data_IF_124091631512
#
_entry.id   IF_124091631512
#
_cell.length_a   1.000
_cell.length_b   1.000
_cell.length_c   1.000
_cell.angle_alpha   90.00
_cell.angle_beta   90.00
_cell.angle_gamma   90.00
#
_symmetry.space_group_name_H-M   'P 1'
#
loop_
_entity.id
_entity.type
_entity.pdbx_description
1 polymer ?
#
# COMPACT_ATOMS: atom_id res chain seq x y z
N UNK A 1 13.62 -20.11 29.33
CA UNK A 1 13.51 -19.56 27.87
C UNK A 1 12.05 -19.13 27.71
N UNK A 2 10.86 -19.83 28.10
CA UNK A 2 9.78 -19.49 28.19
C UNK A 2 9.07 -18.13 29.09
N UNK A 3 9.79 -17.89 30.42
CA UNK A 3 9.57 -17.08 30.97
C UNK A 3 9.99 -16.04 30.51
N UNK A 4 11.43 -15.86 30.26
CA UNK A 4 12.25 -14.16 29.67
C UNK A 4 11.11 -13.94 28.55
N UNK A 5 10.48 -14.83 27.31
CA UNK A 5 9.73 -14.37 26.53
C UNK A 5 8.29 -13.77 27.07
N UNK A 6 8.12 -14.27 28.15
CA UNK A 6 6.69 -13.96 28.73
C UNK A 6 7.15 -12.15 29.53
N UNK A 7 8.43 -12.55 29.98
CA UNK A 7 8.51 -11.04 30.68
C UNK A 7 8.80 -9.81 29.43
N UNK A 8 9.35 -10.85 28.32
CA UNK A 8 9.48 -9.45 26.80
C UNK A 8 8.18 -9.08 25.98
N UNK A 9 6.95 -9.93 26.10
CA UNK A 9 5.80 -9.96 26.09
C UNK A 9 5.16 -8.97 26.92
N UNK A 10 5.00 -8.93 28.01
CA UNK A 10 4.66 -7.96 29.04
C UNK A 10 5.16 -6.51 28.88
N UNK A 11 6.57 -6.76 28.75
CA UNK A 11 7.26 -5.21 28.37
C UNK A 11 7.20 -4.84 27.09
N UNK A 12 6.67 -5.82 26.06
CA UNK A 12 6.11 -5.01 25.04
C UNK A 12 4.61 -4.41 24.98
N UNK A 13 4.14 -5.29 26.14
CA UNK A 13 2.45 -4.71 26.30
C UNK A 13 2.57 -3.12 27.09
N UNK A 14 3.37 -3.52 27.80
CA UNK A 14 3.46 -2.25 29.25
C UNK A 14 4.12 -0.99 29.01
N UNK A 15 5.54 -1.10 28.66
CA UNK A 15 6.17 -0.16 28.25
C UNK A 15 6.30 0.09 27.07
N UNK A 16 6.34 -0.47 25.82
CA UNK A 16 6.24 0.13 24.39
C UNK A 16 4.43 -0.07 23.85
N UNK A 17 3.45 -0.22 24.44
CA UNK A 17 2.59 0.16 24.08
C UNK A 17 1.58 -0.73 22.90
N UNK A 18 2.23 -1.75 22.38
CA UNK A 18 2.67 -2.67 21.46
C UNK A 18 1.15 -3.89 21.29
N UNK A 19 0.63 -3.90 20.50
CA UNK A 19 -0.72 -4.31 19.81
C UNK A 19 -0.14 -5.96 19.82
N UNK A 20 -1.56 -7.25 19.85
CA UNK A 20 -1.62 -8.02 20.36
C UNK A 20 -0.61 -8.79 18.75
N UNK A 21 -0.81 -8.03 17.51
CA UNK A 21 -0.70 -8.38 16.66
C UNK A 21 0.75 -7.83 16.25
N UNK A 22 1.47 -7.05 16.41
CA UNK A 22 2.95 -6.34 17.00
C UNK A 22 3.88 -7.50 17.76
N UNK A 23 3.09 -7.48 18.98
CA UNK A 23 4.08 -8.69 19.62
C UNK A 23 3.88 -10.13 18.96
N UNK A 24 2.89 -10.77 18.47
CA UNK A 24 3.14 -12.04 17.34
C UNK A 24 3.83 -11.87 16.33
N UNK A 25 4.09 -10.58 16.05
CA UNK A 25 5.02 -10.71 14.89
C UNK A 25 6.73 -10.76 15.54
N UNK A 26 6.90 -10.06 15.98
CA UNK A 26 8.16 -9.86 17.05
C UNK A 26 8.36 -11.57 18.13
N UNK A 27 7.31 -12.37 18.12
CA UNK A 27 7.79 -13.33 18.18
C UNK A 27 8.01 -14.09 17.21
N UNK A 28 7.26 -14.34 16.32
CA UNK A 28 6.99 -14.81 15.08
C UNK A 28 8.68 -14.75 14.40
N UNK A 29 9.42 -13.76 14.81
CA UNK A 29 10.55 -13.70 14.05
C UNK A 29 11.59 -14.14 14.89
N UNK A 30 11.56 -14.03 16.26
CA UNK A 30 12.47 -14.63 17.43
C UNK A 30 12.47 -16.07 17.06
N UNK A 31 10.79 -17.10 17.02
CA UNK A 31 10.80 -18.33 16.70
C UNK A 31 11.75 -18.66 15.12
N UNK A 32 11.58 -18.35 14.06
CA UNK A 32 12.08 -18.56 12.98
C UNK A 32 13.43 -18.54 12.75
N UNK A 33 14.24 -17.66 13.81
CA UNK A 33 15.78 -17.41 13.95
C UNK A 33 15.89 -19.14 14.56
N UNK A 34 15.11 -19.05 15.73
CA UNK A 34 15.30 -20.70 16.24
C UNK A 34 15.31 -22.09 15.72
N UNK A 35 14.61 -21.62 14.70
CA UNK A 35 13.96 -22.34 13.69
C UNK A 35 15.05 -22.67 12.94
N UNK A 36 15.81 -21.65 12.28
CA UNK A 36 17.21 -21.63 11.22
C UNK A 36 18.20 -22.20 12.47
N UNK A 37 18.37 -21.78 13.70
CA UNK A 37 19.54 -22.32 14.41
C UNK A 37 19.10 -24.14 14.68
N UNK A 38 18.38 -24.47 14.81
CA UNK A 38 18.31 -26.52 14.60
C UNK A 38 18.21 -26.98 13.62
N UNK A 39 18.02 -26.57 12.78
CA UNK A 39 18.30 -26.60 10.92
C UNK A 39 19.75 -26.67 10.89
N UNK A 40 20.19 -25.96 11.61
CA UNK A 40 22.46 -25.86 11.58
C UNK A 40 23.05 -26.38 12.76
N UNK A 41 22.08 -27.20 13.84
CA UNK A 41 23.22 -27.81 14.87
C UNK A 41 23.23 -26.75 15.87
N UNK A 42 23.32 -26.02 15.73
CA UNK A 42 23.62 -24.38 16.89
C UNK A 42 22.78 -24.73 18.26
N UNK A 43 21.94 -25.17 18.08
CA UNK A 43 20.82 -24.98 19.07
C UNK A 43 19.74 -26.77 18.81
N UNK A 44 20.05 -27.99 19.86
CA UNK A 44 19.18 -28.96 20.22
C UNK A 44 17.90 -28.48 19.83
N UNK A 45 17.05 -28.02 20.23
CA UNK A 45 15.85 -27.97 20.74
C UNK A 45 15.18 -26.20 19.87
N UNK A 46 14.11 -26.45 19.36
CA UNK A 46 13.55 -24.86 19.83
C UNK A 46 12.76 -24.72 21.21
N UNK A 47 13.32 -23.35 21.70
CA UNK A 47 13.23 -23.54 23.27
C UNK A 47 11.76 -23.30 23.39
N UNK A 48 10.92 -23.02 22.56
CA UNK A 48 9.61 -22.53 23.07
C UNK A 48 8.34 -22.36 21.70
N UNK A 49 8.76 -23.98 21.15
CA UNK A 49 7.55 -24.08 20.00
C UNK A 49 7.05 -24.74 20.63
N UNK A 50 5.99 -24.55 20.82
CA UNK A 50 4.28 -25.25 21.25
C UNK A 50 4.28 -24.98 22.61
N UNK A 51 5.10 -24.27 22.58
CA UNK A 51 5.19 -24.09 24.49
C UNK A 51 4.72 -22.70 24.67
N UNK A 52 3.87 -21.65 24.12
CA UNK A 52 3.74 -20.33 23.78
C UNK A 52 2.72 -20.14 23.16
N UNK A 53 1.73 -19.69 23.52
CA UNK A 53 0.45 -19.04 22.86
C UNK A 53 0.57 -18.03 22.22
N UNK A 54 -0.25 -18.07 20.92
CA UNK A 54 0.04 -16.38 20.26
C UNK A 54 -1.21 -15.29 20.92
N UNK A 55 -0.79 -14.63 21.20
CA UNK A 55 -1.83 -12.95 21.63
C UNK A 55 -3.25 -13.29 21.16
N UNK A 56 -4.15 -13.39 21.67
CA UNK A 56 -5.53 -12.91 20.95
C UNK A 56 -5.77 -11.66 20.51
N UNK A 57 -5.37 -11.55 19.15
CA UNK A 57 -6.27 -10.42 18.47
C UNK A 57 -7.02 -9.72 18.80
N UNK A 58 -7.79 -9.04 19.52
CA UNK A 58 -9.13 -8.48 19.42
C UNK A 58 -9.58 -7.68 18.58
N UNK A 59 -11.28 -7.81 18.37
CA UNK A 59 -11.64 -7.16 17.45
C UNK A 59 -11.51 -5.73 17.63
N UNK A 60 -11.54 -5.28 18.40
CA UNK A 60 -11.10 -4.22 18.44
C UNK A 60 -9.47 -2.87 17.55
N UNK A 61 -8.84 -4.30 17.88
CA UNK A 61 -7.59 -4.16 17.63
C UNK A 61 -7.24 -4.40 16.08
N UNK A 62 -8.27 -5.32 15.25
CA UNK A 62 -8.82 -5.62 14.17
C UNK A 62 -9.27 -4.49 13.30
N UNK A 63 -10.19 -3.37 14.00
CA UNK A 63 -10.63 -2.49 13.68
C UNK A 63 -9.97 -1.19 13.33
N UNK A 64 -8.48 -1.53 12.63
CA UNK A 64 -8.16 -0.73 12.16
C UNK A 64 -8.70 0.22 11.03
N UNK A 65 -9.48 1.67 11.44
CA UNK A 65 -10.13 2.58 10.39
C UNK A 65 -9.23 2.50 8.93
N UNK A 66 -9.85 1.57 7.86
CA UNK A 66 -8.64 1.85 6.63
C UNK A 66 -9.44 2.64 6.12
N UNK A 67 -8.96 4.17 5.80
CA UNK A 67 -9.67 4.88 5.38
C UNK A 67 -9.22 4.65 3.50
N UNK A 68 -10.37 4.98 2.63
CA UNK A 68 -10.76 4.88 1.49
C UNK A 68 -10.97 6.18 0.67
N UNK A 69 -10.50 6.91 -0.31
CA UNK A 69 -10.31 7.90 -0.62
C UNK A 69 -11.52 7.85 -1.62
N UNK A 70 -12.78 8.72 -1.38
CA UNK A 70 -14.14 8.87 -2.39
C UNK A 70 -13.85 9.10 -3.94
N UNK A 71 -14.40 8.77 -4.64
CA UNK A 71 -13.84 9.42 -5.90
C UNK A 71 -13.94 10.88 -5.90
N UNK A 72 -14.70 12.07 -5.70
CA UNK A 72 -14.92 13.27 -5.19
C UNK A 72 -13.64 13.71 -4.42
N UNK A 73 -12.93 12.70 -3.24
CA UNK A 73 -12.22 13.09 -2.68
C UNK A 73 -10.38 13.28 -3.55
N UNK A 74 -10.66 12.19 -4.26
CA UNK A 74 -9.57 12.11 -5.69
C UNK A 74 -9.35 13.09 -6.75
N UNK A 75 -10.06 13.77 -6.95
CA UNK A 75 -10.54 15.28 -7.81
C UNK A 75 -10.03 15.90 -6.78
N UNK A 76 -10.26 16.34 -5.72
CA UNK A 76 -10.51 17.44 -4.98
C UNK A 76 -8.78 17.75 -4.69
N UNK A 77 -8.12 16.57 -4.55
CA UNK A 77 -6.50 16.55 -4.76
C UNK A 77 -6.33 17.07 -5.45
N UNK A 78 -6.48 16.39 -6.53
CA UNK A 78 -5.53 16.65 -8.25
C UNK A 78 -5.92 17.72 -8.21
N UNK A 79 -7.26 18.91 -8.36
CA UNK A 79 -7.29 20.18 -8.21
C UNK A 79 -6.41 20.87 -7.42
N UNK A 80 -6.73 20.42 -6.05
CA UNK A 80 -5.74 21.46 -5.02
C UNK A 80 -4.13 21.07 -5.41
N UNK A 81 -4.03 20.56 -5.59
CA UNK A 81 -2.36 20.07 -6.35
C UNK A 81 -2.04 20.67 -6.98
N UNK A 82 -2.75 20.76 -8.30
CA UNK A 82 -2.71 21.91 -9.51
C UNK A 82 -2.42 23.14 -9.39
N UNK A 83 -3.71 23.46 -8.55
CA UNK A 83 -3.39 25.26 -8.26
C UNK A 83 -2.26 25.55 -6.94
N UNK A 84 -1.32 24.53 -6.23
CA UNK A 84 -0.50 25.19 -5.34
C UNK A 84 0.82 24.88 -5.76
N UNK A 85 1.41 25.77 -5.87
CA UNK A 85 3.11 25.67 -5.93
C UNK A 85 3.69 24.87 -4.84
N UNK A 86 3.30 24.18 -3.78
CA UNK A 86 4.04 23.19 -2.96
C UNK A 86 3.93 22.19 -3.11
N UNK A 87 3.30 21.78 -4.85
CA UNK A 87 3.36 20.30 -4.81
C UNK A 87 3.95 20.32 -6.48
N UNK A 88 4.88 19.55 -6.40
CA UNK A 88 5.89 19.07 -7.52
C UNK A 88 5.01 18.72 -8.60
N UNK A 89 5.63 18.31 -9.89
CA UNK A 89 5.39 17.38 -10.86
C UNK A 89 5.07 15.89 -10.46
N UNK A 90 6.41 15.79 -9.34
CA UNK A 90 6.76 14.21 -8.54
C UNK A 90 5.51 13.57 -7.59
N UNK A 91 5.16 15.08 -7.31
CA UNK A 91 3.72 14.52 -5.99
C UNK A 91 2.48 14.55 -6.80
N UNK A 92 2.20 15.06 -7.64
CA UNK A 92 1.16 14.80 -8.93
C UNK A 92 0.79 13.32 -9.63
N UNK A 93 2.65 13.00 -10.06
CA UNK A 93 2.91 11.52 -10.69
C UNK A 93 2.75 10.41 -9.78
N UNK A 94 3.40 11.08 -8.27
CA UNK A 94 3.38 9.81 -7.54
C UNK A 94 1.81 9.11 -7.08
N UNK A 95 1.03 10.44 -6.83
CA UNK A 95 -0.63 10.35 -6.74
C UNK A 95 -1.33 9.68 -7.70
N UNK A 96 -1.13 10.34 -8.84
CA UNK A 96 -2.09 9.57 -10.27
C UNK A 96 -1.47 8.12 -10.37
N UNK A 97 -0.06 7.68 -10.65
CA UNK A 97 0.00 6.72 -10.74
C UNK A 97 -0.46 5.82 -9.60
N UNK A 98 -0.30 6.00 -8.53
CA UNK A 98 -1.01 4.68 -7.30
C UNK A 98 -2.03 4.56 -7.61
N UNK A 99 -3.22 5.48 -7.81
CA UNK A 99 -4.61 5.42 -8.35
C UNK A 99 -4.84 4.91 -9.54
N UNK A 100 -3.77 5.80 -10.34
CA UNK A 100 -4.35 4.61 -12.32
C UNK A 100 -3.98 2.74 -12.00
N UNK A 101 -2.44 2.56 -11.26
CA UNK A 101 -2.12 1.39 -11.02
C UNK A 101 -2.05 0.51 -9.90
N UNK A 102 -2.82 1.13 -8.92
CA UNK A 102 -2.71 0.39 -7.53
C UNK A 102 -1.14 -0.23 -7.31
N UNK A 103 -0.12 0.31 -8.10
CA UNK A 103 1.01 -0.36 -7.66
C UNK A 103 1.60 0.06 -6.36
N UNK A 104 2.78 -1.37 -5.81
CA UNK A 104 3.08 -0.93 -4.91
C UNK A 104 4.31 -0.30 -4.48
N UNK A 105 4.51 0.89 -3.30
CA UNK A 105 5.74 1.33 -2.76
C UNK A 105 6.85 1.15 -3.82
N UNK A 106 7.39 -0.19 -3.64
CA UNK A 106 8.64 -0.71 -3.95
C UNK A 106 8.15 -0.65 -5.85
N UNK A 107 7.13 -0.93 -6.32
CA UNK A 107 7.49 -1.00 -7.94
C UNK A 107 7.33 0.59 -8.05
N UNK A 108 6.94 1.55 -7.64
CA UNK A 108 6.41 2.95 -8.10
C UNK A 108 8.32 3.59 -7.66
N UNK A 109 8.60 2.81 -6.54
CA UNK A 109 10.49 3.40 -6.64
C UNK A 109 11.20 3.22 -7.39
N UNK A 110 10.70 2.05 -8.09
CA UNK A 110 11.68 1.19 -9.04
C UNK A 110 11.62 1.60 -10.58
N UNK A 111 10.39 2.58 -10.87
CA UNK A 111 10.21 2.98 -11.70
C UNK A 111 11.26 3.18 -12.74
N UNK A 112 11.85 3.27 -14.14
CA UNK A 112 13.14 3.89 -14.51
C UNK A 112 12.60 4.51 -16.13
N UNK A 113 12.76 5.13 -16.67
CA UNK A 113 12.85 5.70 -17.54
C UNK A 113 12.23 4.56 -18.84
N UNK A 114 12.99 3.82 -19.02
CA UNK A 114 13.05 2.88 -20.23
C UNK A 114 11.85 1.57 -19.99
N UNK A 115 11.36 1.88 -18.60
CA UNK A 115 10.00 1.26 -18.51
C UNK A 115 8.85 1.28 -18.95
N UNK A 116 9.16 2.80 -19.37
CA UNK A 116 7.97 3.81 -19.76
C UNK A 116 7.38 3.90 -21.09
N UNK A 117 6.56 3.41 -21.35
CA UNK A 117 5.55 3.82 -23.20
C UNK A 117 4.66 4.48 -22.92
N UNK A 118 5.12 5.86 -23.27
CA UNK A 118 3.92 6.86 -23.05
C UNK A 118 3.23 6.84 -23.97
N UNK A 119 3.72 6.19 -25.32
CA UNK A 119 2.34 6.04 -26.54
C UNK A 119 1.68 5.38 -26.52
N UNK A 120 1.92 3.73 -25.94
CA UNK A 120 0.88 2.96 -25.03
C UNK A 120 0.19 3.21 -24.36
N UNK A 121 0.81 3.90 -23.36
CA UNK A 121 0.67 4.34 -22.20
C UNK A 121 0.56 2.90 -20.82
N UNK A 122 1.79 2.14 -21.12
CA UNK A 122 1.92 1.19 -20.34
C UNK A 122 3.57 1.37 -19.48
N UNK A 123 3.58 0.81 -18.47
CA UNK A 123 4.64 0.75 -17.52
C UNK A 123 5.22 -0.49 -17.44
N UNK A 124 5.91 -1.11 -18.03
CA UNK A 124 6.34 -2.62 -18.07
C UNK A 124 7.75 -2.99 -17.66
N UNK A 125 8.28 -4.00 -16.97
CA UNK A 125 9.74 -4.81 -16.65
C UNK A 125 9.54 -4.44 -14.97
N UNK A 126 8.17 -3.71 -14.45
CA UNK A 126 8.67 -3.86 -13.14
C UNK A 126 8.76 -4.66 -12.34
N UNK A 127 9.73 -4.97 -11.51
CA UNK A 127 10.03 -6.68 -10.60
C UNK A 127 8.97 -5.90 -8.91
N UNK A 128 7.91 -6.62 -8.88
CA UNK A 128 7.27 -6.84 -7.59
C UNK A 128 7.73 -8.04 -6.84
N UNK A 129 6.88 -8.23 -5.60
CA UNK A 129 7.49 -8.92 -4.55
C UNK A 129 7.31 -10.52 -4.87
N UNK A 130 8.25 -11.50 -4.85
CA UNK A 130 8.23 -12.85 -5.21
C UNK A 130 9.01 -12.84 -6.64
N UNK A 131 9.88 -12.13 -7.21
CA UNK A 131 10.12 -11.87 -8.51
C UNK A 131 9.04 -11.84 -9.56
N UNK A 132 7.97 -11.38 -9.06
CA UNK A 132 7.10 -11.24 -10.57
C UNK A 132 7.56 -9.94 -10.91
N UNK A 133 7.32 -10.33 -12.40
CA UNK A 133 7.43 -9.36 -13.37
C UNK A 133 5.95 -8.97 -13.64
N UNK A 134 5.69 -7.57 -13.50
CA UNK A 134 4.47 -6.54 -13.62
C UNK A 134 4.59 -5.70 -14.50
N UNK A 135 2.94 -5.27 -15.01
CA UNK A 135 2.80 -4.29 -16.39
C UNK A 135 1.93 -3.58 -15.54
N UNK A 136 1.86 -2.27 -15.91
CA UNK A 136 1.01 -0.94 -15.21
C UNK A 136 0.02 -0.36 -16.58
N UNK A 137 -0.97 -0.48 -16.78
CA UNK A 137 -1.12 0.89 -17.85
C UNK A 137 -1.81 2.44 -16.68
N UNK A 138 -1.45 3.59 -17.76
CA UNK A 138 -1.53 4.80 -17.17
C UNK A 138 -3.08 5.79 -18.13
N UNK A 139 -3.20 6.37 -17.58
CA UNK A 139 -4.15 7.29 -18.73
C UNK A 139 -3.28 8.77 -18.62
N UNK A 140 -3.93 8.82 -19.44
CA UNK A 140 -4.25 10.42 -20.27
C UNK A 140 -3.39 11.22 -19.20
N UNK A 141 -4.10 11.85 -18.21
CA UNK A 141 -3.63 12.81 -17.36
C UNK A 141 -2.17 12.63 -16.82
N UNK A 142 -1.97 11.34 -16.29
CA UNK A 142 -0.60 10.41 -15.86
C UNK A 142 0.23 11.14 -16.83
N UNK A 143 0.00 10.12 -17.91
CA UNK A 143 0.91 10.10 -19.23
C UNK A 143 1.12 11.83 -19.86
N UNK A 144 0.30 12.97 -19.39
CA UNK A 144 0.86 14.26 -19.76
C UNK A 144 2.15 14.67 -18.80
N UNK A 145 1.02 14.92 -17.53
CA UNK A 145 2.25 14.75 -16.22
C UNK A 145 3.42 14.57 -16.17
N UNK A 146 3.91 12.94 -16.69
CA UNK A 146 5.13 12.42 -16.84
C UNK A 146 6.09 13.51 -18.05
N UNK A 147 5.17 13.25 -19.35
CA UNK A 147 6.28 14.14 -20.62
C UNK A 147 6.22 15.66 -19.87
N UNK A 148 5.65 16.32 -19.18
CA UNK A 148 5.91 17.69 -18.22
C UNK A 148 6.88 17.29 -18.04
N UNK A 149 7.10 16.51 -16.58
CA UNK A 149 8.13 16.25 -15.87
C UNK A 149 9.42 15.90 -16.59
N UNK A 150 9.50 14.95 -17.69
CA UNK A 150 10.30 14.64 -18.60
C UNK A 150 11.02 15.90 -19.49
N UNK A 151 10.34 16.87 -19.46
CA UNK A 151 10.69 18.12 -20.26
C UNK A 151 11.23 18.74 -19.54
N UNK A 152 10.52 18.97 -18.26
CA UNK A 152 11.29 20.32 -16.96
C UNK A 152 12.59 19.90 -16.57
N UNK A 153 12.82 18.37 -15.79
CA UNK A 153 14.16 17.58 -15.21
C UNK A 153 15.03 18.04 -16.12
N UNK A 154 16.05 18.49 -14.65
CA UNK A 154 17.26 18.98 -15.07
C UNK A 154 18.45 17.59 -14.17
N UNK A 155 18.20 16.45 -14.69
CA UNK A 155 19.07 15.32 -14.33
C UNK A 155 19.25 14.47 -15.49
N UNK A 156 20.09 13.70 -15.16
CA UNK A 156 20.21 12.60 -16.39
C UNK A 156 20.22 10.84 -15.46
N UNK A 157 19.27 11.19 -14.50
CA UNK A 157 18.86 9.68 -13.85
C UNK A 157 18.23 9.02 -14.85
N UNK A 158 18.55 7.47 -14.77
CA UNK A 158 17.55 6.47 -14.92
C UNK A 158 16.54 6.21 -14.43
N UNK A 159 16.30 6.93 -13.12
CA UNK A 159 14.60 6.73 -12.15
C UNK A 159 13.69 7.97 -12.59
N UNK A 160 12.36 7.19 -12.40
CA UNK A 160 11.36 8.50 -12.97
C UNK A 160 11.61 9.29 -11.46
N UNK A 161 11.70 8.81 -10.34
CA UNK A 161 11.41 9.64 -9.05
C UNK A 161 12.55 10.02 -8.71
N UNK A 162 13.24 10.90 -8.34
CA UNK A 162 14.39 11.45 -8.14
C UNK A 162 14.40 12.67 -6.83
N UNK A 163 15.05 12.72 -5.51
CA UNK A 163 15.62 13.74 -5.31
C UNK A 163 16.95 14.18 -4.89
N UNK A 164 17.01 15.36 -4.91
CA UNK A 164 18.24 15.77 -4.79
C UNK A 164 19.17 15.92 -3.68
N UNK A 165 19.75 15.74 -3.31
CA UNK A 165 20.69 15.55 -1.89
C UNK A 165 22.40 16.13 -2.33
N UNK A 166 22.58 17.00 -1.76
CA UNK A 166 23.55 17.72 -2.00
C UNK A 166 24.72 18.21 -3.18
N UNK A 167 23.19 18.35 -3.99
CA UNK A 167 23.74 18.42 -5.24
C UNK A 167 23.74 17.71 -6.28
N UNK A 168 23.36 16.22 -5.56
CA UNK A 168 23.31 15.00 -6.48
C UNK A 168 22.14 14.33 -6.42
N UNK A 169 21.13 14.33 -8.00
CA UNK A 169 20.63 13.56 -7.98
C UNK A 169 20.24 12.01 -7.56
N UNK A 170 19.44 11.18 -7.07
CA UNK A 170 19.06 9.97 -6.02
C UNK A 170 17.54 9.43 -6.92
N UNK A 171 18.05 7.92 -7.08
CA UNK A 171 16.48 7.59 -6.45
C UNK A 171 16.18 7.76 -5.54
N UNK A 172 14.24 8.50 -5.53
CA UNK A 172 13.79 8.86 -4.43
C UNK A 172 13.26 7.82 -3.14
N UNK A 173 13.43 7.96 -2.37
CA UNK A 173 13.89 6.70 -1.04
C UNK A 173 12.19 6.47 -0.85
N UNK A 174 11.51 5.09 -0.41
CA UNK A 174 10.42 4.57 -0.26
C UNK A 174 9.53 5.75 1.04
N UNK A 175 10.52 6.02 2.25
CA UNK A 175 10.77 7.07 2.83
C UNK A 175 10.13 8.47 2.26
N UNK A 176 11.10 8.61 1.79
CA UNK A 176 10.35 10.01 1.06
C UNK A 176 8.82 9.99 0.31
N UNK A 177 9.31 9.12 -0.73
CA UNK A 177 7.77 9.02 -1.55
C UNK A 177 6.16 8.34 -0.01
N UNK A 178 6.66 8.06 1.06
CA UNK A 178 5.39 8.20 2.31
C UNK A 178 5.23 9.35 2.32
N UNK A 179 6.01 10.36 2.85
CA UNK A 179 6.36 11.70 3.47
C UNK A 179 5.33 12.28 2.19
N UNK A 180 6.23 12.27 0.86
CA UNK A 180 5.15 12.92 -0.03
C UNK A 180 3.50 12.85 -0.25
N UNK A 181 3.37 11.46 -0.18
CA UNK A 181 1.95 10.76 0.35
C UNK A 181 0.91 11.65 1.25
N UNK A 182 1.77 11.65 2.56
CA UNK A 182 1.24 12.21 3.86
C UNK A 182 0.81 13.74 3.40
N UNK A 183 1.96 14.44 2.75
CA UNK A 183 1.48 15.69 2.62
C UNK A 183 0.39 16.24 1.73
N UNK A 184 0.32 15.20 0.65
CA UNK A 184 -0.82 15.40 0.29
C UNK A 184 -2.15 14.95 1.01
N UNK A 185 -2.43 14.14 1.91
CA UNK A 185 -3.31 14.10 2.60
C UNK A 185 -3.88 15.62 3.27
N UNK A 186 -3.14 16.15 3.71
CA UNK A 186 -3.52 17.58 4.26
C UNK A 186 -3.98 18.50 3.50
N UNK A 187 -3.91 18.05 2.10
CA UNK A 187 -4.74 19.07 1.41
C UNK A 187 -6.17 18.83 1.61
N UNK A 188 -7.02 17.46 2.12
CA UNK A 188 -8.90 17.23 2.58
C UNK A 188 -8.45 16.75 4.19
N UNK A 189 -7.59 17.24 4.49
CA UNK A 189 -7.27 17.37 6.14
C UNK A 189 -7.42 15.70 6.85
N UNK A 190 -6.48 14.88 6.28
CA UNK A 190 -6.20 13.59 6.53
C UNK A 190 -4.73 13.11 6.66
N UNK A 191 -4.48 12.95 7.82
CA UNK A 191 -3.04 13.10 8.46
C UNK A 191 -2.15 12.36 8.19
N UNK A 192 -3.10 10.91 8.08
CA UNK A 192 -2.51 9.43 7.62
C UNK A 192 -2.93 8.81 6.36
N UNK A 193 -2.57 9.85 5.04
CA UNK A 193 -2.82 9.20 3.86
C UNK A 193 -1.32 8.41 3.46
N UNK A 194 -1.58 7.07 3.40
CA UNK A 194 -0.34 6.16 2.60
C UNK A 194 -0.47 6.29 1.17
N UNK A 195 0.93 5.57 0.61
CA UNK A 195 0.81 4.68 -0.56
C UNK A 195 -0.16 3.45 -0.23
N UNK A 196 -0.25 3.10 0.72
CA UNK A 196 -0.78 1.69 0.48
C UNK A 196 -2.60 1.75 0.79
N UNK A 197 -2.88 3.28 1.31
CA UNK A 197 -4.41 3.85 1.49
C UNK A 197 -4.54 4.00 0.13
N UNK A 198 -3.65 4.91 -0.66
CA UNK A 198 -4.09 4.76 -2.12
C UNK A 198 -4.62 3.36 -2.98
N UNK A 199 -3.28 2.71 -2.74
CA UNK A 199 -3.43 1.06 -3.64
C UNK A 199 -4.79 0.60 -3.41
N UNK A 200 -5.51 0.82 -1.59
CA UNK A 200 -6.44 0.15 -1.40
C UNK A 200 -7.91 1.26 -2.00
N UNK A 201 -7.49 2.10 -2.01
CA UNK A 201 -8.59 3.12 -2.55
C UNK A 201 -8.65 2.55 -4.00
N UNK A 202 -7.63 2.56 -4.75
CA UNK A 202 -8.36 2.20 -6.26
C UNK A 202 -8.54 0.92 -6.12
N UNK A 203 -7.89 -0.22 -5.69
CA UNK A 203 -8.51 -1.42 -5.90
C UNK A 203 -10.12 -1.64 -5.37
N UNK A 204 -10.69 -0.59 -4.13
CA UNK A 204 -11.84 -0.68 -3.52
C UNK A 204 -13.28 -0.43 -4.89
N UNK A 205 -12.60 1.20 -5.52
CA UNK A 205 -13.20 1.60 -6.46
C UNK A 205 -13.20 0.60 -7.64
N UNK A 206 -12.49 -0.08 -8.26
CA UNK A 206 -12.02 -0.96 -9.38
C UNK A 206 -13.13 -2.11 -8.91
N UNK A 207 -13.35 -2.39 -7.74
CA UNK A 207 -13.93 -3.83 -7.37
C UNK A 207 -15.48 -3.18 -7.40
N UNK A 208 -15.76 -2.20 -6.52
CA UNK A 208 -16.93 -1.65 -7.15
C UNK A 208 -18.04 -1.36 -8.40
N UNK A 209 -16.82 -1.64 -9.39
CA UNK A 209 -17.20 -0.75 -11.12
C UNK A 209 -17.46 -2.53 -11.35
N UNK A 210 -16.04 -2.88 -11.65
CA UNK A 210 -16.02 -3.85 -12.01
C UNK A 210 -15.54 -5.51 -11.57
N UNK A 211 -16.13 -5.56 -10.45
CA UNK A 211 -15.91 -6.59 -9.54
C UNK A 211 -14.96 -6.80 -9.04
N UNK A 212 -14.49 -8.30 -8.07
CA UNK A 212 -13.94 -8.47 -7.38
C UNK A 212 -12.36 -9.18 -7.92
N UNK A 213 -12.79 -9.81 -9.02
CA UNK A 213 -11.80 -10.56 -9.82
C UNK A 213 -10.96 -9.80 -10.46
N UNK A 214 -11.84 -8.73 -10.85
CA UNK A 214 -10.73 -7.76 -12.25
C UNK A 214 -10.46 -6.71 -11.37
N UNK A 215 -10.54 -6.83 -9.68
CA UNK A 215 -9.41 -6.07 -8.84
C UNK A 215 -8.53 -6.57 -8.45
N UNK A 216 -8.13 -8.08 -8.39
CA UNK A 216 -7.47 -8.74 -7.63
C UNK A 216 -6.37 -8.69 -8.97
N UNK A 217 -7.23 -9.20 -10.04
CA UNK A 217 -6.37 -9.13 -11.68
C UNK A 217 -5.72 -8.08 -11.43
N UNK A 218 -5.78 -6.76 -11.50
CA UNK A 218 -5.28 -5.66 -12.04
C UNK A 218 -4.51 -5.45 -10.32
N UNK A 219 -4.78 -5.52 -8.85
CA UNK A 219 -3.61 -5.35 -8.08
C UNK A 219 -2.25 -6.44 -8.19
N UNK A 220 -2.48 -7.05 -9.09
CA UNK A 220 -1.38 -8.21 -9.19
C UNK A 220 -1.59 -9.31 -7.85
N UNK A 221 -2.57 -9.83 -7.61
CA UNK A 221 -2.87 -10.59 -6.17
C UNK A 221 -2.87 -12.09 -6.47
N UNK A 222 -2.53 -12.78 -6.07
CA UNK A 222 -2.09 -14.42 -6.01
C UNK A 222 -3.82 -15.10 -6.42
N UNK A 223 -4.88 -14.02 -5.47
CA UNK A 223 -5.81 -14.50 -5.76
C UNK A 223 -6.92 -13.69 -4.75
N UNK A 224 -8.09 -14.22 -5.54
CA UNK A 224 -9.03 -12.86 -5.23
C UNK A 224 -9.17 -13.18 -3.36
N UNK A 225 -9.30 -14.13 -3.22
CA UNK A 225 -9.21 -14.30 -0.98
C UNK A 225 -8.38 -13.21 -0.59
N UNK A 226 -7.37 -13.12 -1.51
CA UNK A 226 -6.21 -11.55 -0.59
C UNK A 226 -7.09 -10.12 -0.96
N UNK A 227 -7.39 -10.17 -2.01
CA UNK A 227 -8.39 -8.59 -2.17
C UNK A 227 -9.46 -8.55 -1.42
N UNK A 228 -10.24 -9.76 -1.56
CA UNK A 228 -11.78 -9.55 -0.29
C UNK A 228 -11.14 -9.10 1.23
N UNK A 229 -10.12 -9.93 1.62
CA UNK A 229 -9.74 -9.77 2.77
C UNK A 229 -9.18 -8.62 3.37
N UNK A 230 -8.54 -7.75 2.24
CA UNK A 230 -7.13 -7.06 2.78
C UNK A 230 -7.57 -5.52 1.94
N UNK A 231 -8.64 -5.61 0.67
CA UNK A 231 -8.98 -4.56 -0.17
C UNK A 231 -9.80 -4.02 -0.14
N UNK A 232 -10.95 -4.60 0.15
CA UNK A 232 -12.07 -4.13 0.07
C UNK A 232 -12.75 -3.83 1.56
N UNK A 233 -13.39 -2.56 1.06
CA UNK A 233 -13.87 -2.08 2.42
C UNK A 233 -15.27 -2.61 2.71
N UNK A 234 -15.56 -3.80 4.41
CA UNK A 234 -16.60 -3.47 4.71
C UNK A 234 -17.65 -3.08 4.34
N UNK A 235 -18.77 -3.60 3.98
CA UNK A 235 -20.33 -2.35 3.60
C UNK A 235 -20.67 -2.41 4.91
N UNK A 236 -21.25 -1.14 5.47
CA UNK A 236 -21.52 -0.96 6.67
C UNK A 236 -23.16 -1.58 6.62
N UNK A 237 -23.62 -1.54 8.05
CA UNK A 237 -25.13 -2.09 8.03
C UNK A 237 -26.51 -1.15 7.12
N UNK A 238 -26.12 0.11 7.15
CA UNK A 238 -26.80 1.20 6.01
C UNK A 238 -26.59 1.11 4.31
N UNK A 239 -24.96 0.72 4.39
CA UNK A 239 -25.03 1.00 2.78
C UNK A 239 -25.39 -1.17 2.78
N UNK A 240 -25.36 -2.04 3.67
CA UNK A 240 -26.22 -3.10 2.97
C UNK A 240 -27.29 -3.12 2.84
N UNK A 241 -28.29 -2.21 3.85
CA UNK A 241 -29.84 -2.30 3.96
C UNK A 241 -30.34 -1.63 2.57
N UNK A 242 -29.23 -0.52 1.69
CA UNK A 242 -29.56 0.16 0.68
C UNK A 242 -29.59 -0.59 -0.58
N UNK A 243 -28.40 -1.72 -0.67
CA UNK A 243 -28.07 -2.34 -1.47
C UNK A 243 -29.66 -3.78 -1.53
N UNK A 244 -29.73 -4.34 -0.59
CA UNK A 244 -30.77 -4.86 -0.24
C UNK A 244 -32.25 -4.53 -0.69
N UNK A 245 -32.34 -3.18 -0.35
CA UNK A 245 -33.60 -2.20 -1.27
C UNK A 245 -34.05 -1.97 -2.03
N UNK A 246 -32.73 -1.72 -2.99
CA UNK A 246 -32.77 -2.22 -4.61
C UNK A 246 -32.92 -3.05 -5.23
N UNK A 247 -32.23 -4.30 -4.77
CA UNK A 247 -31.98 -5.67 -5.16
C UNK A 247 -33.86 -5.85 -5.15
N UNK A 248 -34.07 -5.75 -4.08
CA UNK A 248 -35.85 -6.23 -4.06
C UNK A 248 -36.80 -5.41 -4.81
N UNK A 249 -36.16 -4.05 -5.11
CA UNK A 249 -37.21 -3.38 -5.97
C UNK A 249 -37.03 -3.85 -7.56
N UNK A 250 -35.82 -4.72 -7.86
CA UNK A 250 -35.70 -4.99 -9.05
C UNK A 250 -36.02 -6.79 -9.26
N UNK A 251 -36.90 -7.30 -8.19
CA UNK A 251 -37.20 -8.31 -8.05
C UNK A 251 -38.53 -8.21 -7.33
N UNK A 252 -39.58 -7.23 -7.72
CA UNK A 252 -40.66 -7.04 -7.42
C UNK A 252 -41.26 -6.69 -6.21
N UNK A 253 -40.16 -7.07 -4.81
CA UNK A 253 -40.77 -7.26 -3.37
C UNK A 253 -40.73 -5.66 -3.12
#
# INVERSE_FOLDING_TARGET
MVGILERYIRYCREVKSNNARTINNKITAISSFYIWAVKRDLVDVHPFRDKLDRLKVTDVEKRRKSYYLSSKEIVEIQVKMKMSKKYDLQDRIIFNLIIDTACRISALQSIKLENIDLENGIISGIVEKEQKIVEFAIFEETIELIKEWLRCRKNSSEYLFVTKYRGIFKQMSKSTIRDRVRKIGKLIRIDNLYPHTLRKTSINLLAEVGGIELASEFANHNGVDVTKKHYIKKATAAERKSKLLEMRKKIGF
#
